data_IF_289405288920
#
_entry.id   IF_289405288920
#
_cell.length_a   1.000
_cell.length_b   1.000
_cell.length_c   1.000
_cell.angle_alpha   90.00
_cell.angle_beta   90.00
_cell.angle_gamma   90.00
#
_symmetry.space_group_name_H-M   'P 1'
#
loop_
_entity.id
_entity.type
_entity.pdbx_description
1 polymer ?
#
# COMPACT_ATOMS: atom_id res chain seq x y z
N UNK A 1 -12.42 -44.54 -1.57
CA UNK A 1 -12.70 -43.10 -1.45
C UNK A 1 -12.06 -42.08 -0.65
N UNK A 2 -10.93 -41.43 -0.85
CA UNK A 2 -10.27 -41.09 0.19
C UNK A 2 -10.99 -39.95 1.47
N UNK A 3 -11.13 -39.62 2.30
CA UNK A 3 -12.15 -38.75 3.07
C UNK A 3 -11.56 -37.52 2.64
N UNK A 4 -12.04 -36.66 1.81
CA UNK A 4 -11.38 -35.25 1.97
C UNK A 4 -11.65 -34.57 2.29
N UNK A 5 -11.70 -33.94 3.74
CA UNK A 5 -12.20 -32.83 4.92
C UNK A 5 -13.00 -31.79 4.33
N UNK A 6 -14.23 -31.54 4.26
CA UNK A 6 -14.62 -30.07 3.77
C UNK A 6 -13.82 -29.27 4.87
N UNK A 7 -13.27 -28.48 4.33
CA UNK A 7 -12.83 -27.18 4.83
C UNK A 7 -14.07 -26.25 5.09
N UNK A 8 -13.91 -25.48 6.62
CA UNK A 8 -15.19 -24.86 7.17
C UNK A 8 -14.92 -23.31 6.62
N UNK A 9 -16.03 -23.01 5.86
CA UNK A 9 -15.97 -21.28 5.22
C UNK A 9 -15.07 -20.42 6.40
N UNK A 10 -15.40 -20.22 7.19
CA UNK A 10 -15.60 -19.13 8.79
C UNK A 10 -14.05 -19.29 8.95
N UNK A 11 -13.33 -20.30 9.40
CA UNK A 11 -11.77 -20.58 9.52
C UNK A 11 -11.16 -20.55 8.19
N UNK A 12 -11.26 -20.68 7.55
CA UNK A 12 -10.53 -21.05 5.80
C UNK A 12 -10.31 -19.11 5.54
N UNK A 13 -11.41 -18.30 5.83
CA UNK A 13 -11.15 -16.51 5.36
C UNK A 13 -10.59 -15.88 6.24
N UNK A 14 -10.98 -16.31 7.80
CA UNK A 14 -10.49 -15.82 8.77
C UNK A 14 -9.04 -16.21 8.60
N UNK A 15 -8.05 -17.69 8.30
CA UNK A 15 -7.07 -17.67 7.82
C UNK A 15 -6.52 -16.62 6.82
N UNK A 16 -7.02 -16.77 5.79
CA UNK A 16 -6.97 -15.81 4.49
C UNK A 16 -6.12 -14.41 5.17
N UNK A 17 -7.88 -14.14 5.87
CA UNK A 17 -7.37 -12.53 6.13
C UNK A 17 -6.46 -12.10 6.99
N UNK A 18 -5.76 -13.19 8.09
CA UNK A 18 -5.27 -12.76 8.80
C UNK A 18 -3.66 -12.54 8.15
N UNK A 19 -3.56 -14.13 6.92
CA UNK A 19 -2.13 -14.07 6.31
C UNK A 19 -1.57 -12.83 5.66
N UNK A 20 -2.56 -11.46 5.25
CA UNK A 20 -2.39 -11.07 4.74
C UNK A 20 -2.61 -9.41 5.40
N UNK A 21 -3.11 -9.90 7.24
CA UNK A 21 -3.20 -8.67 7.75
C UNK A 21 -2.52 -7.38 7.87
N UNK A 22 -3.14 -6.06 7.90
CA UNK A 22 -2.16 -5.26 8.46
C UNK A 22 -2.39 -5.07 9.97
N UNK A 23 -2.70 -5.54 10.81
CA UNK A 23 -3.15 -5.82 12.17
C UNK A 23 -2.62 -6.97 12.69
N UNK A 24 -2.66 -8.07 12.35
CA UNK A 24 -2.73 -9.54 12.88
C UNK A 24 -1.19 -10.22 12.57
N UNK A 25 0.08 -10.69 13.17
CA UNK A 25 1.00 -11.16 13.03
C UNK A 25 1.82 -10.87 12.03
N UNK A 26 1.77 -9.14 12.22
CA UNK A 26 2.37 -8.35 10.98
C UNK A 26 4.21 -8.24 11.28
N UNK A 27 4.63 -9.35 12.19
CA UNK A 27 6.21 -9.98 12.60
C UNK A 27 6.47 -11.17 11.44
N UNK A 28 5.09 -11.76 10.97
CA UNK A 28 5.45 -13.52 9.87
C UNK A 28 4.96 -13.18 9.26
N UNK A 29 3.52 -12.25 8.92
CA UNK A 29 2.82 -12.47 7.51
C UNK A 29 2.61 -11.94 6.49
N UNK A 30 2.54 -12.09 5.47
CA UNK A 30 2.77 -12.21 4.15
C UNK A 30 3.04 -10.55 3.48
N UNK A 31 1.79 -9.58 4.14
CA UNK A 31 2.22 -8.73 4.61
C UNK A 31 3.34 -7.76 4.89
N UNK A 32 3.87 -7.84 6.11
CA UNK A 32 4.98 -7.52 6.48
C UNK A 32 6.33 -7.57 5.39
N UNK A 33 6.06 -8.50 4.28
CA UNK A 33 7.16 -8.65 3.55
C UNK A 33 7.34 -7.37 1.81
N UNK A 34 6.32 -7.01 2.22
CA UNK A 34 5.73 -6.22 1.08
C UNK A 34 6.74 -4.68 1.65
N UNK A 35 7.59 -4.72 2.44
CA UNK A 35 9.00 -4.07 2.60
C UNK A 35 9.90 -4.41 2.77
N UNK A 36 10.99 -5.09 1.80
CA UNK A 36 12.04 -6.29 2.19
C UNK A 36 12.89 -5.34 3.40
N UNK A 37 13.00 -4.20 3.21
CA UNK A 37 14.32 -3.20 3.73
C UNK A 37 14.07 -1.78 3.35
N UNK A 38 14.57 -1.40 4.44
CA UNK A 38 14.12 0.20 4.79
C UNK A 38 15.07 0.79 4.86
N UNK A 39 15.21 2.06 4.71
CA UNK A 39 16.23 3.04 4.85
C UNK A 39 15.68 4.57 5.66
N UNK A 40 16.38 5.23 6.43
CA UNK A 40 16.14 6.49 6.27
C UNK A 40 16.23 7.55 5.55
N UNK A 41 15.59 8.56 4.82
CA UNK A 41 16.33 9.76 4.46
C UNK A 41 17.62 10.35 4.65
N UNK A 42 18.07 11.10 3.29
CA UNK A 42 19.05 11.47 4.14
C UNK A 42 19.11 12.50 4.93
N UNK A 43 18.00 13.37 4.77
CA UNK A 43 17.82 14.72 5.54
C UNK A 43 16.17 14.93 5.18
N UNK A 44 15.54 15.68 6.27
CA UNK A 44 14.16 16.26 6.38
C UNK A 44 14.26 17.54 6.71
N UNK A 45 14.04 18.46 5.77
CA UNK A 45 13.21 19.32 6.35
C UNK A 45 12.30 20.46 6.46
N UNK A 46 12.07 21.11 6.88
CA UNK A 46 10.52 21.64 7.02
C UNK A 46 10.70 23.08 7.14
N UNK A 47 9.19 23.72 6.00
CA UNK A 47 8.84 25.18 6.14
C UNK A 47 7.59 25.14 6.71
N UNK A 48 7.09 26.49 7.58
CA UNK A 48 5.95 26.33 7.90
C UNK A 48 5.54 27.54 6.36
N UNK A 49 4.28 27.14 5.56
CA UNK A 49 4.04 28.46 4.92
C UNK A 49 2.98 28.88 5.79
N UNK A 50 2.99 30.43 5.36
CA UNK A 50 1.97 31.49 5.66
C UNK A 50 0.65 31.43 5.17
N UNK A 51 0.42 30.72 4.24
CA UNK A 51 -0.93 30.46 3.32
C UNK A 51 -0.56 29.39 2.42
N UNK A 52 -1.60 28.78 1.47
CA UNK A 52 -1.89 27.87 0.42
C UNK A 52 -0.75 28.52 -0.24
N UNK A 53 0.36 28.50 -0.62
CA UNK A 53 1.24 29.04 -1.54
C UNK A 53 2.05 28.01 -2.84
N UNK A 54 2.04 28.29 -4.16
CA UNK A 54 2.48 27.61 -5.32
C UNK A 54 3.54 27.07 -5.27
N UNK A 55 3.94 26.13 -5.79
CA UNK A 55 5.50 24.92 -5.50
C UNK A 55 6.69 26.00 -5.74
N UNK A 56 6.45 27.18 -6.69
CA UNK A 56 7.88 27.81 -7.10
C UNK A 56 7.93 28.84 -5.99
N UNK A 57 6.94 29.72 -5.27
CA UNK A 57 7.12 30.43 -3.77
C UNK A 57 7.57 29.36 -2.79
N UNK A 58 6.81 28.07 -2.31
CA UNK A 58 6.97 27.18 -1.27
C UNK A 58 8.77 26.86 -1.39
N UNK A 59 9.17 26.84 -2.18
CA UNK A 59 10.81 25.76 -1.93
C UNK A 59 12.30 27.37 -2.14
N UNK A 60 11.56 28.64 -2.28
CA UNK A 60 12.24 29.56 -1.41
C UNK A 60 12.00 29.98 -0.19
N UNK A 61 11.13 29.13 0.52
CA UNK A 61 11.11 29.16 2.24
C UNK A 61 12.36 29.07 2.70
N UNK A 62 12.22 29.16 4.31
CA UNK A 62 13.22 29.12 5.21
C UNK A 62 13.42 27.55 5.91
N UNK A 63 13.67 26.40 5.02
CA UNK A 63 13.73 25.02 5.05
C UNK A 63 14.72 24.98 6.25
N UNK A 64 14.23 24.14 7.58
CA UNK A 64 15.04 24.09 8.47
C UNK A 64 14.39 22.47 9.03
N UNK A 65 16.09 21.93 9.75
CA UNK A 65 16.10 20.71 9.72
C UNK A 65 14.64 19.82 11.12
N UNK A 66 14.06 18.93 10.34
CA UNK A 66 12.88 18.24 11.56
C UNK A 66 12.76 16.80 11.57
N UNK A 67 12.26 16.13 12.47
CA UNK A 67 12.54 14.68 12.65
C UNK A 67 11.18 13.77 12.23
N UNK A 68 10.93 12.41 12.28
CA UNK A 68 9.95 11.80 12.68
C UNK A 68 9.40 11.38 13.67
N UNK A 69 8.20 11.98 14.47
CA UNK A 69 7.76 12.23 15.73
C UNK A 69 7.43 13.66 15.94
N UNK A 70 7.63 14.62 15.09
CA UNK A 70 7.32 15.94 14.93
C UNK A 70 6.15 16.32 15.15
N UNK A 71 5.21 17.38 16.01
CA UNK A 71 3.81 17.49 15.74
C UNK A 71 3.55 19.28 14.32
N UNK A 72 2.52 19.11 13.79
CA UNK A 72 2.57 20.53 12.76
C UNK A 72 1.28 20.69 12.73
N UNK A 73 1.09 22.07 13.03
CA UNK A 73 -0.33 22.72 13.27
C UNK A 73 -0.36 24.18 12.85
N UNK A 74 -1.40 25.06 13.41
CA UNK A 74 -2.48 24.52 13.92
C UNK A 74 -3.45 23.88 12.69
N UNK A 75 -4.41 23.59 12.69
CA UNK A 75 -5.72 22.81 11.72
C UNK A 75 -5.44 23.71 10.71
N UNK A 76 -5.92 23.17 9.29
CA UNK A 76 -5.88 24.08 8.12
C UNK A 76 -4.49 25.13 7.62
N UNK A 77 -3.46 24.60 8.68
CA UNK A 77 -1.79 25.12 7.84
C UNK A 77 -1.17 24.11 6.65
N UNK A 78 -0.39 24.74 6.00
CA UNK A 78 0.45 24.34 4.69
C UNK A 78 1.46 23.59 5.40
N UNK A 79 2.05 22.84 5.27
CA UNK A 79 3.59 22.61 5.92
C UNK A 79 4.26 22.20 4.46
N UNK A 80 5.86 22.35 4.36
CA UNK A 80 6.24 22.31 3.94
C UNK A 80 7.50 21.58 3.75
N UNK A 81 7.67 20.26 3.17
CA UNK A 81 9.03 19.24 3.51
C UNK A 81 9.58 19.48 2.18
N UNK A 82 11.21 19.64 2.47
CA UNK A 82 11.97 19.07 1.61
C UNK A 82 12.81 17.62 1.74
N UNK A 83 13.13 16.81 1.34
CA UNK A 83 13.58 15.72 1.51
C UNK A 83 14.62 15.09 0.75
N UNK A 84 15.51 15.13 1.21
CA UNK A 84 16.99 14.26 0.39
C UNK A 84 17.18 13.09 0.19
N UNK A 85 16.95 12.26 -0.35
CA UNK A 85 16.67 11.19 -1.09
C UNK A 85 18.19 10.44 -1.31
N UNK A 86 18.32 9.47 -1.01
CA UNK A 86 19.13 8.48 -1.02
C UNK A 86 19.16 7.10 -1.08
N UNK A 87 18.91 6.38 -2.35
CA UNK A 87 18.50 5.18 -2.85
C UNK A 87 19.81 4.50 -2.31
N UNK A 88 20.32 3.21 -1.55
CA UNK A 88 21.15 2.70 -1.83
C UNK A 88 21.52 2.14 -2.73
N UNK A 89 22.91 1.82 -3.12
CA UNK A 89 23.33 1.28 -4.10
C UNK A 89 22.97 -0.22 -4.73
N UNK A 90 22.83 -1.01 -3.46
CA UNK A 90 22.35 -2.44 -3.09
C UNK A 90 20.88 -2.42 -3.67
N UNK A 91 19.89 -1.39 -3.75
CA UNK A 91 18.76 -1.23 -4.51
C UNK A 91 18.61 -1.06 -6.03
N UNK A 92 20.25 -0.57 -6.53
CA UNK A 92 19.90 -0.71 -8.09
C UNK A 92 19.10 -1.73 -9.10
N UNK A 93 18.68 -0.92 -9.92
CA UNK A 93 17.57 -2.62 -10.49
C UNK A 93 16.27 -2.66 -9.53
N UNK A 94 15.92 -1.97 -8.49
CA UNK A 94 14.68 -2.61 -7.97
C UNK A 94 13.78 -1.83 -7.33
N UNK A 95 12.57 -1.61 -7.37
CA UNK A 95 11.48 -0.76 -7.15
C UNK A 95 11.61 -0.28 -5.70
N UNK A 96 11.40 1.07 -5.73
CA UNK A 96 11.97 1.80 -4.15
C UNK A 96 11.07 2.82 -3.80
N UNK A 97 9.91 2.64 -3.29
CA UNK A 97 8.89 3.48 -2.61
C UNK A 97 9.58 4.70 -1.55
N UNK A 98 8.63 5.62 -1.55
CA UNK A 98 8.96 7.14 -0.53
C UNK A 98 7.68 6.56 0.58
N UNK A 99 8.26 6.41 1.70
CA UNK A 99 6.78 5.81 2.80
C UNK A 99 7.00 7.34 3.65
N UNK A 100 5.64 7.43 3.61
CA UNK A 100 5.25 8.85 4.62
C UNK A 100 4.00 9.13 5.21
N UNK A 101 3.76 9.15 6.40
CA UNK A 101 2.68 9.07 7.21
C UNK A 101 2.37 10.28 8.04
N UNK A 102 1.67 11.26 7.93
CA UNK A 102 1.96 12.69 8.57
C UNK A 102 0.44 13.07 9.42
N UNK A 103 -0.37 11.61 9.37
CA UNK A 103 -1.22 11.98 10.30
C UNK A 103 -2.52 12.67 9.20
N UNK A 104 -2.20 13.27 8.03
CA UNK A 104 -3.02 14.10 7.59
C UNK A 104 -2.59 13.78 6.02
N UNK A 105 -3.43 14.58 5.15
CA UNK A 105 -3.05 14.90 3.71
C UNK A 105 -1.79 15.74 3.43
N UNK A 106 -1.48 15.13 2.17
CA UNK A 106 0.00 15.01 1.70
C UNK A 106 0.02 14.86 0.30
N UNK A 107 1.06 15.82 -0.57
CA UNK A 107 1.22 15.91 -1.91
C UNK A 107 2.31 15.70 -2.02
N UNK A 108 3.13 14.93 -2.99
CA UNK A 108 4.08 14.81 -3.22
C UNK A 108 4.54 15.08 -4.73
N UNK A 109 5.56 16.22 -4.53
CA UNK A 109 6.40 17.17 -5.70
C UNK A 109 7.60 16.92 -6.73
N UNK A 110 7.42 16.67 -7.60
CA UNK A 110 8.90 15.92 -8.24
C UNK A 110 8.98 16.95 -9.33
N UNK A 111 10.09 17.89 -9.39
CA UNK A 111 10.30 18.44 -9.95
C UNK A 111 9.52 19.79 -10.57
N UNK A 112 8.66 20.65 -9.60
CA UNK A 112 8.34 21.08 -9.63
C UNK A 112 6.65 20.85 -9.99
N UNK A 113 6.61 19.39 -10.27
CA UNK A 113 4.95 18.82 -10.64
C UNK A 113 4.68 18.70 -9.75
N UNK A 114 3.18 17.85 -9.47
CA UNK A 114 1.90 17.68 -8.06
C UNK A 114 1.87 16.07 -8.84
N UNK A 115 2.63 14.78 -8.15
CA UNK A 115 2.59 13.51 -8.85
C UNK A 115 1.88 12.80 -8.17
N UNK A 116 1.15 12.73 -6.50
CA UNK A 116 0.53 11.70 -5.93
C UNK A 116 -0.12 12.58 -4.67
N UNK A 117 -1.13 12.39 -4.88
CA UNK A 117 -1.45 12.33 -2.86
C UNK A 117 -1.27 11.41 -2.14
N UNK A 118 -0.82 11.78 -0.60
CA UNK A 118 -0.91 10.83 -0.05
C UNK A 118 -1.93 11.13 1.30
N UNK A 119 -2.36 10.32 1.83
CA UNK A 119 -3.76 10.28 3.31
C UNK A 119 -3.30 8.83 4.02
N UNK A 120 -3.53 9.22 5.79
CA UNK A 120 -3.38 8.55 6.31
C UNK A 120 -4.63 7.64 6.36
N UNK A 121 -5.88 8.50 6.78
CA UNK A 121 -7.19 8.17 6.70
C UNK A 121 -7.95 7.17 5.74
N UNK A 122 -6.77 6.97 4.24
CA UNK A 122 -7.55 5.75 3.55
C UNK A 122 -6.06 5.25 3.36
N UNK A 123 -5.02 4.85 3.71
CA UNK A 123 -4.01 4.05 4.10
C UNK A 123 -2.88 4.38 2.65
N UNK A 124 -3.49 5.58 2.03
CA UNK A 124 -2.09 5.85 0.49
C UNK A 124 -1.21 6.86 2.15
N UNK A 125 -0.23 6.09 1.78
CA UNK A 125 0.98 6.26 2.92
C UNK A 125 2.38 5.92 1.85
N UNK A 126 2.46 5.61 0.70
CA UNK A 126 3.88 5.64 0.16
C UNK A 126 3.33 5.97 -1.31
N UNK A 127 4.28 6.49 -2.41
CA UNK A 127 5.07 6.68 -3.34
C UNK A 127 6.22 6.22 -4.14
N UNK A 128 5.63 5.86 -5.27
CA UNK A 128 6.64 4.78 -6.29
C UNK A 128 7.97 5.75 -6.89
N UNK A 129 8.81 6.21 -5.61
CA UNK A 129 9.95 6.94 -6.22
C UNK A 129 10.83 6.50 -7.70
N UNK A 130 11.20 4.81 -7.77
CA UNK A 130 11.44 4.61 -8.83
C UNK A 130 10.55 2.85 -8.75
N UNK A 131 10.14 2.89 -10.08
CA UNK A 131 9.86 1.59 -10.61
C UNK A 131 11.24 0.71 -11.13
N UNK A 132 12.51 1.22 -11.22
CA UNK A 132 13.42 1.05 -11.41
C UNK A 132 14.36 1.59 -11.13
N UNK A 133 15.08 1.56 -9.86
CA UNK A 133 16.27 2.47 -9.46
C UNK A 133 17.37 2.51 -9.96
N UNK A 134 17.39 3.40 -10.78
CA UNK A 134 18.57 4.15 -11.79
C UNK A 134 20.04 4.59 -11.38
N UNK A 135 21.01 4.03 -11.59
CA UNK A 135 22.30 4.83 -10.80
C UNK A 135 22.26 6.26 -10.76
N UNK A 136 21.67 6.86 -12.06
CA UNK A 136 21.71 8.60 -12.47
C UNK A 136 21.04 9.26 -11.34
N UNK A 137 19.87 8.54 -10.79
CA UNK A 137 18.79 9.37 -9.72
C UNK A 137 18.79 8.58 -8.48
N UNK A 138 20.29 7.75 -7.95
CA UNK A 138 20.34 7.40 -6.57
C UNK A 138 20.20 8.70 -5.63
N UNK A 139 20.29 9.80 -5.92
CA UNK A 139 20.23 11.26 -5.12
C UNK A 139 19.99 11.94 -6.07
N UNK A 140 18.49 12.45 -5.27
CA UNK A 140 17.75 13.35 -5.64
C UNK A 140 16.95 13.85 -4.66
N UNK A 141 16.55 15.29 -4.77
CA UNK A 141 15.57 16.28 -3.56
C UNK A 141 14.36 15.93 -4.00
N UNK A 142 13.06 15.76 -3.25
CA UNK A 142 11.69 15.93 -3.90
C UNK A 142 11.08 16.44 -2.41
N UNK A 143 9.62 17.17 -2.62
CA UNK A 143 9.41 18.15 -1.98
C UNK A 143 8.11 17.37 -1.41
N UNK A 144 7.39 17.62 -0.46
CA UNK A 144 6.12 17.32 0.47
C UNK A 144 5.55 18.70 0.50
N UNK A 145 4.36 18.61 0.23
CA UNK A 145 3.35 19.63 0.21
C UNK A 145 2.31 18.77 1.79
N UNK A 146 2.61 19.12 2.90
CA UNK A 146 1.50 18.44 3.92
C UNK A 146 0.05 19.76 4.59
N UNK A 147 -0.95 19.31 3.57
CA UNK A 147 -2.14 20.19 4.45
C UNK A 147 -2.74 19.89 5.93
N UNK A 148 -2.72 19.95 7.04
CA UNK A 148 -3.07 19.72 8.49
C UNK A 148 -4.62 19.38 8.35
N UNK A 149 -4.92 18.47 7.67
CA UNK A 149 -6.27 17.85 7.78
C UNK A 149 -6.45 16.28 7.44
N UNK A 150 -7.76 16.33 8.22
CA UNK A 150 -7.99 14.86 7.18
C UNK A 150 -8.51 14.89 6.05
N UNK A 151 -8.93 13.99 5.25
CA UNK A 151 -9.77 13.79 4.13
C UNK A 151 -11.44 13.97 4.22
N UNK A 152 -12.02 14.39 5.22
CA UNK A 152 -13.05 15.04 5.80
C UNK A 152 -12.66 16.00 6.47
N UNK A 153 -11.53 17.11 6.01
CA UNK A 153 -11.26 17.87 7.52
C UNK A 153 -10.84 17.81 8.61
N UNK A 154 -11.89 18.48 9.31
CA UNK A 154 -11.05 18.69 10.80
C UNK A 154 -12.72 18.18 11.80
N UNK A 155 -12.38 17.77 12.95
CA UNK A 155 -13.54 16.72 13.37
C UNK A 155 -13.90 15.80 13.61
N UNK A 156 -15.10 15.31 14.39
CA UNK A 156 -15.49 13.82 14.28
C UNK A 156 -16.76 13.63 13.26
N UNK A 157 -17.21 13.14 12.39
CA UNK A 157 -18.28 13.28 11.43
C UNK A 157 -18.82 14.44 11.46
N UNK A 158 -18.24 15.61 10.96
CA UNK A 158 -18.43 17.20 10.70
C UNK A 158 -18.81 17.90 11.97
N UNK A 159 -18.49 17.18 13.00
CA UNK A 159 -18.84 18.34 14.35
C UNK A 159 -17.28 18.95 14.89
N UNK A 160 -16.83 19.79 14.10
CA UNK A 160 -15.77 21.06 14.29
C UNK A 160 -15.93 21.54 15.91
N UNK A 161 -15.40 21.17 16.41
CA UNK A 161 -15.65 21.97 18.48
C UNK A 161 -14.36 23.04 18.26
N UNK A 162 -14.41 24.20 18.91
CA UNK A 162 -13.19 25.12 19.33
C UNK A 162 -11.45 24.99 19.58
N UNK A 163 -12.16 23.40 20.47
CA UNK A 163 -10.89 22.65 20.45
C UNK A 163 -9.60 21.83 19.38
N UNK A 164 -10.89 21.76 18.34
CA UNK A 164 -10.09 21.24 17.31
C UNK A 164 -9.10 22.00 16.64
N UNK A 165 -9.34 23.73 16.72
CA UNK A 165 -8.49 24.64 16.20
C UNK A 165 -7.02 24.77 16.35
N UNK A 166 -6.57 23.86 17.68
CA UNK A 166 -5.47 23.84 18.32
C UNK A 166 -4.48 22.69 18.24
N UNK A 167 -5.58 21.91 17.14
CA UNK A 167 -5.21 20.35 16.89
C UNK A 167 -3.43 20.45 15.82
N UNK A 168 -3.43 19.03 16.48
CA UNK A 168 -1.84 19.49 15.39
C UNK A 168 -1.61 17.65 14.83
N UNK A 169 -0.65 17.69 14.03
CA UNK A 169 -0.66 16.36 12.73
C UNK A 169 0.66 16.22 12.91
N UNK A 170 1.23 14.40 12.86
CA UNK A 170 2.41 14.42 13.35
C UNK A 170 3.05 13.37 12.11
N UNK A 171 4.30 13.65 11.95
CA UNK A 171 5.04 12.87 11.04
C UNK A 171 5.47 11.76 11.63
N UNK A 172 4.49 10.38 11.67
CA UNK A 172 5.09 9.47 11.95
C UNK A 172 5.72 8.36 11.00
N UNK A 173 5.91 8.81 10.27
CA UNK A 173 6.31 7.63 9.11
C UNK A 173 7.04 8.37 7.93
N UNK A 174 8.95 8.82 7.49
CA UNK A 174 9.36 9.26 6.84
C UNK A 174 10.79 8.68 6.12
N UNK A 175 10.62 7.57 5.06
CA UNK A 175 11.39 6.43 5.20
C UNK A 175 11.66 5.49 3.49
N UNK A 176 12.76 5.34 3.11
CA UNK A 176 12.65 4.86 2.04
C UNK A 176 12.45 3.29 2.16
N UNK A 177 11.79 2.57 1.43
CA UNK A 177 11.30 1.24 1.21
C UNK A 177 11.27 0.23 -0.31
N UNK A 178 12.30 -0.74 -0.28
CA UNK A 178 12.55 -1.55 -0.82
C UNK A 178 11.23 -2.48 -1.28
N UNK A 179 10.26 -2.00 -2.02
CA UNK A 179 9.27 -2.61 -2.34
C UNK A 179 9.41 -4.24 -2.90
N UNK A 180 8.65 -4.96 -2.66
CA UNK A 180 8.40 -6.60 -3.53
C UNK A 180 7.31 -6.78 -4.27
N UNK A 181 7.54 -6.04 -5.06
CA UNK A 181 6.29 -6.23 -6.12
C UNK A 181 5.40 -7.75 -6.49
N UNK A 182 6.74 -8.81 -6.09
CA UNK A 182 5.69 -10.37 -6.42
C UNK A 182 4.89 -10.29 -4.86
N UNK A 183 5.07 -9.99 -3.80
CA UNK A 183 4.20 -10.03 -2.36
C UNK A 183 3.57 -9.09 -2.35
N UNK A 184 3.43 -7.82 -3.29
CA UNK A 184 2.06 -6.87 -3.12
C UNK A 184 1.24 -7.70 -4.38
N UNK A 185 1.48 -8.29 -5.06
CA UNK A 185 0.43 -9.33 -6.10
C UNK A 185 0.24 -10.00 -5.85
N UNK A 186 0.78 -11.35 -4.97
CA UNK A 186 0.42 -11.82 -4.20
C UNK A 186 -0.69 -11.75 -2.81
N UNK A 187 -0.57 -10.40 -2.56
CA UNK A 187 -1.68 -9.89 -1.69
C UNK A 187 -3.23 -9.41 -2.68
N UNK A 188 -2.44 -8.66 -3.20
CA UNK A 188 -4.19 -8.60 -4.28
C UNK A 188 -4.72 -9.86 -4.56
N UNK A 189 -4.41 -10.59 -5.15
CA UNK A 189 -4.57 -11.99 -4.95
C UNK A 189 -5.39 -13.04 -4.39
N UNK A 190 -4.93 -12.86 -3.23
CA UNK A 190 -5.36 -13.41 -1.42
C UNK A 190 -6.65 -12.75 -1.47
N UNK A 191 -6.42 -11.26 -1.79
CA UNK A 191 -7.11 -10.14 -1.00
C UNK A 191 -8.64 -10.71 -1.96
N UNK A 192 -8.44 -10.75 -3.77
CA UNK A 192 -9.39 -10.61 -4.53
C UNK A 192 -10.22 -12.15 -3.72
N UNK A 193 -9.31 -13.34 -3.62
CA UNK A 193 -9.67 -14.52 -3.82
C UNK A 193 -10.50 -14.76 -2.65
N UNK A 194 -9.98 -14.24 -1.24
CA UNK A 194 -11.05 -13.97 0.26
C UNK A 194 -12.48 -13.01 -0.14
N UNK A 195 -12.26 -12.25 -1.22
CA UNK A 195 -14.03 -11.66 -1.13
C UNK A 195 -14.62 -12.33 -2.27
N UNK A 196 -14.26 -12.81 -3.24
CA UNK A 196 -15.35 -13.71 -3.46
C UNK A 196 -15.80 -14.50 -2.66
N UNK A 197 -14.37 -15.62 -2.00
CA UNK A 197 -15.02 -16.45 -1.40
C UNK A 197 -16.27 -15.68 -0.17
N UNK A 198 -15.56 -14.58 0.37
CA UNK A 198 -16.67 -13.80 1.63
C UNK A 198 -18.12 -13.36 1.00
N UNK A 199 -17.96 -12.82 -0.49
CA UNK A 199 -18.95 -12.19 -0.82
C UNK A 199 -19.87 -12.76 -1.23
N UNK A 200 -19.84 -13.94 -2.57
CA UNK A 200 -20.62 -15.08 -2.91
C UNK A 200 -21.23 -16.00 -2.00
N UNK A 201 -22.55 -16.51 -1.88
CA UNK A 201 -23.31 -17.48 -1.77
C UNK A 201 -22.33 -19.15 -1.65
N UNK A 202 -22.30 -19.30 -0.19
CA UNK A 202 -21.80 -20.50 0.01
C UNK A 202 -22.05 -21.70 -1.05
N UNK A 203 -23.62 -21.99 -1.81
CA UNK A 203 -23.58 -22.75 -2.92
C UNK A 203 -23.51 -22.18 -3.66
N UNK A 204 -22.34 -21.47 -4.20
CA UNK A 204 -22.17 -21.23 -5.21
C UNK A 204 -21.03 -22.26 -5.41
N UNK A 205 -20.55 -22.32 -6.59
CA UNK A 205 -18.89 -23.35 -7.47
C UNK A 205 -17.94 -22.33 -6.86
N UNK A 206 -18.19 -20.76 -7.55
CA UNK A 206 -16.66 -19.67 -7.42
C UNK A 206 -16.53 -19.49 -6.68
N UNK A 207 -17.33 -19.24 -5.25
CA UNK A 207 -17.46 -19.31 -3.39
C UNK A 207 -16.39 -20.71 -3.46
N UNK A 208 -16.40 -21.65 -3.57
CA UNK A 208 -16.03 -22.48 -2.99
C UNK A 208 -14.42 -22.82 -3.79
N UNK A 209 -14.42 -22.57 -5.10
CA UNK A 209 -13.18 -22.84 -5.88
C UNK A 209 -12.45 -21.83 -5.34
N UNK A 210 -12.68 -20.17 -5.15
CA UNK A 210 -11.85 -19.23 -4.40
C UNK A 210 -11.63 -19.53 -3.11
N UNK A 211 -12.30 -19.97 -1.94
CA UNK A 211 -12.25 -20.28 -0.58
C UNK A 211 -10.81 -21.53 -0.72
N UNK A 212 -11.14 -22.43 -1.50
CA UNK A 212 -9.81 -23.61 -2.27
C UNK A 212 -8.53 -23.07 -2.11
N UNK A 213 -8.33 -22.50 -3.45
CA UNK A 213 -7.23 -22.02 -3.50
C UNK A 213 -6.70 -21.06 -3.62
N UNK A 214 -7.90 -19.94 -2.44
CA UNK A 214 -6.85 -18.99 -1.19
C UNK A 214 -5.98 -20.23 -0.34
N UNK A 215 -6.99 -20.94 -0.10
CA UNK A 215 -6.13 -21.50 1.27
C UNK A 215 -5.13 -22.83 0.73
N UNK A 216 -5.09 -22.90 -0.43
CA UNK A 216 -3.73 -24.08 -1.03
C UNK A 216 -2.92 -22.74 -1.36
N UNK A 217 -2.84 -21.60 -2.25
CA UNK A 217 -1.71 -20.61 -1.87
C UNK A 217 -1.19 -20.62 -0.64
N UNK A 218 -2.04 -20.23 0.33
CA UNK A 218 -1.37 -20.42 1.72
C UNK A 218 -0.80 -20.89 2.24
N UNK A 219 -1.14 -22.51 1.71
CA UNK A 219 -0.26 -23.67 2.09
C UNK A 219 1.16 -23.91 1.43
N UNK A 220 1.48 -23.36 0.26
CA UNK A 220 2.55 -23.33 -0.39
C UNK A 220 3.17 -22.19 -0.50
N UNK A 221 2.93 -20.65 0.10
CA UNK A 221 3.84 -19.76 0.59
C UNK A 221 4.63 -19.80 1.32
N UNK A 222 5.88 -20.23 1.37
CA UNK A 222 6.54 -19.88 2.39
C UNK A 222 7.04 -18.57 2.76
N UNK A 223 6.38 -17.25 3.92
CA UNK A 223 7.30 -16.41 3.83
C UNK A 223 8.53 -15.92 4.08
N UNK A 224 9.33 -16.86 4.12
CA UNK A 224 10.41 -16.62 4.47
C UNK A 224 11.35 -17.49 3.02
N UNK A 225 10.68 -17.43 2.04
CA UNK A 225 11.35 -17.76 1.20
C UNK A 225 11.15 -17.62 -0.28
N UNK A 226 11.41 -16.64 -1.03
CA UNK A 226 10.67 -15.98 -2.21
C UNK A 226 11.03 -16.92 -3.32
N UNK A 227 11.57 -18.05 -3.38
CA UNK A 227 11.36 -19.15 -4.26
C UNK A 227 10.10 -19.72 -4.78
N UNK A 228 8.97 -19.50 -3.17
CA UNK A 228 7.67 -20.14 -3.35
C UNK A 228 6.57 -19.26 -3.85
N UNK A 229 6.84 -18.04 -3.91
CA UNK A 229 5.96 -16.91 -4.58
C UNK A 229 5.52 -16.92 -6.01
N UNK A 230 6.36 -17.11 -7.14
CA UNK A 230 6.44 -17.39 -8.57
C UNK A 230 5.22 -18.43 -8.99
N UNK A 231 5.41 -19.25 -7.99
CA UNK A 231 4.03 -20.53 -8.56
C UNK A 231 2.54 -20.29 -8.30
N UNK A 232 2.28 -18.78 -8.49
CA UNK A 232 0.65 -18.42 -7.90
C UNK A 232 -0.12 -17.19 -8.88
N UNK A 233 0.81 -16.39 -9.91
CA UNK A 233 0.68 -15.65 -11.26
C UNK A 233 -0.07 -15.95 -11.92
N UNK A 234 -0.53 -17.60 -11.95
CA UNK A 234 -0.96 -17.93 -13.13
C UNK A 234 -2.63 -18.91 -12.39
N UNK A 235 -2.60 -18.97 -11.51
CA UNK A 235 -3.91 -19.86 -10.38
C UNK A 235 -5.00 -19.05 -10.49
N UNK A 236 -5.05 -17.66 -10.47
CA UNK A 236 -6.11 -16.52 -10.00
C UNK A 236 -6.54 -16.45 -11.85
N UNK A 237 -5.80 -16.43 -13.08
CA UNK A 237 -6.20 -16.16 -13.74
C UNK A 237 -6.85 -17.13 -14.74
N UNK A 238 -7.06 -18.60 -14.25
CA UNK A 238 -7.40 -19.65 -13.99
C UNK A 238 -8.94 -19.67 -13.61
N UNK A 239 -9.01 -19.60 -12.32
CA UNK A 239 -10.38 -19.39 -11.90
C UNK A 239 -11.16 -18.07 -12.89
N UNK A 240 -10.45 -17.24 -13.05
CA UNK A 240 -11.29 -16.28 -14.27
C UNK A 240 -11.57 -16.76 -15.46
N UNK A 241 -10.36 -17.52 -16.08
CA UNK A 241 -10.78 -17.81 -17.60
C UNK A 241 -11.94 -19.28 -18.15
N UNK A 242 -11.52 -20.02 -16.91
CA UNK A 242 -12.43 -21.04 -17.20
C UNK A 242 -13.89 -21.15 -17.64
N UNK A 243 -14.64 -19.64 -17.61
CA UNK A 243 -15.93 -19.13 -17.94
C UNK A 243 -15.28 -19.40 -19.67
N UNK A 244 -14.98 -18.98 -20.40
CA UNK A 244 -14.15 -19.40 -21.75
C UNK A 244 -14.10 -20.54 -22.49
N UNK A 245 -13.62 -21.90 -22.27
CA UNK A 245 -13.58 -22.95 -22.50
C UNK A 245 -15.00 -23.54 -22.56
N UNK A 246 -15.32 -24.13 -21.17
CA UNK A 246 -16.70 -24.75 -20.82
C UNK A 246 -17.72 -24.06 -21.35
N UNK A 247 -18.46 -22.98 -22.53
CA UNK A 247 -19.03 -22.75 -23.07
C UNK A 247 -18.66 -23.18 -24.46
N UNK A 248 -17.52 -23.42 -24.79
CA UNK A 248 -17.61 -23.57 -26.47
C UNK A 248 -17.17 -25.54 -26.26
N UNK A 249 -16.86 -26.27 -25.45
CA UNK A 249 -17.31 -27.65 -25.51
C UNK A 249 -18.91 -28.19 -25.47
N UNK A 250 -20.04 -26.92 -25.43
CA UNK A 250 -20.97 -27.85 -25.08
C UNK A 250 -21.80 -27.66 -26.27
N UNK A 251 -21.12 -26.32 -27.41
CA UNK A 251 -22.12 -26.10 -28.55
C UNK A 251 -21.57 -26.68 -29.60
N UNK A 252 -20.61 -27.99 -29.63
CA UNK A 252 -20.36 -28.82 -30.39
C UNK A 252 -20.89 -30.25 -30.53
N UNK A 253 -21.36 -30.28 -29.59
CA UNK A 253 -22.42 -31.82 -29.18
C UNK A 253 -23.87 -32.03 -29.75
N UNK A 254 -24.36 -30.85 -30.31
CA UNK A 254 -25.67 -30.53 -30.48
C UNK A 254 -25.89 -30.28 -32.31
N UNK A 255 -24.91 -30.23 -33.04
CA UNK A 255 -25.01 -30.83 -34.44
C UNK A 255 -24.63 -31.94 -34.72
N UNK A 256 -25.12 -32.91 -34.62
CA UNK A 256 -24.51 -34.39 -35.29
C UNK A 256 -25.44 -35.54 -35.15
#
# INVERSE_FOLDING_TARGET
MDHVPFKHKRTTLERAEKFISPHYFTDINLRSRLYREKTALASIKHFAAQDRVPFNKAIQGQFKETNIGQAFGPVWSTHWFQLEVNIPASWQGQEVHLLWDSSSEALVWIEGEPVQGLSSDNSRTSYPLAYKAEPSKLHHVIHIEMACNHLFGVGNMAIVKPEDDKRTFSLNQAELGLFDRDVYNLILDIETLHDIAKELPETDQRSYQALYTVNDMINQIEVQDRSTYQRFCVTVHYIFCISYMTCKVNHLNMLG
#
